data_IF_716180408205
#
_entry.id   IF_716180408205
#
_cell.length_a   1.000
_cell.length_b   1.000
_cell.length_c   1.000
_cell.angle_alpha   90.00
_cell.angle_beta   90.00
_cell.angle_gamma   90.00
#
_symmetry.space_group_name_H-M   'P 1'
#
loop_
_entity.id
_entity.type
_entity.pdbx_description
1 polymer ?
#
# COMPACT_ATOMS: atom_id res chain seq x y z
N UNK A 1 -19.22 -9.17 -0.12
CA UNK A 1 -19.09 -9.71 -1.21
C UNK A 1 -18.08 -9.65 -1.96
N UNK A 2 -16.88 -10.38 -2.02
CA UNK A 2 -15.35 -9.91 -2.43
C UNK A 2 -15.73 -9.74 -4.14
N UNK A 3 -15.38 -8.58 -5.16
CA UNK A 3 -14.88 -8.21 -5.68
C UNK A 3 -13.37 -8.19 -5.96
N UNK A 4 -12.89 -9.35 -6.30
CA UNK A 4 -11.84 -9.64 -6.96
C UNK A 4 -11.98 -9.05 -8.34
N UNK A 5 -11.23 -7.83 -8.06
CA UNK A 5 -10.57 -7.29 -9.19
C UNK A 5 -9.81 -8.03 -9.85
N UNK A 6 -10.35 -8.55 -10.99
CA UNK A 6 -9.43 -9.41 -11.87
C UNK A 6 -8.85 -8.44 -12.33
N UNK A 7 -7.40 -7.97 -11.84
CA UNK A 7 -6.73 -6.77 -13.02
C UNK A 7 -5.93 -7.59 -14.03
N UNK A 8 -6.79 -7.26 -14.97
CA UNK A 8 -6.36 -7.27 -16.89
C UNK A 8 -4.85 -7.37 -16.94
N UNK A 9 -4.00 -8.55 -16.45
CA UNK A 9 -2.40 -8.53 -16.70
C UNK A 9 -2.18 -8.17 -18.16
N UNK A 10 -1.72 -6.91 -18.40
CA UNK A 10 -1.10 -7.22 -20.06
C UNK A 10 -0.18 -7.95 -20.29
N UNK A 11 -0.47 -8.91 -21.05
CA UNK A 11 0.47 -9.78 -21.42
C UNK A 11 1.88 -9.87 -22.47
N UNK A 12 2.04 -8.52 -22.53
CA UNK A 12 3.42 -7.88 -23.41
C UNK A 12 3.82 -6.10 -22.70
N UNK A 13 5.50 -6.18 -22.86
CA UNK A 13 5.30 -4.73 -22.40
C UNK A 13 4.91 -3.72 -22.86
N UNK A 14 4.51 -4.25 -24.33
CA UNK A 14 4.75 -3.01 -24.93
C UNK A 14 3.14 -2.69 -24.92
N UNK A 15 1.88 -3.25 -23.95
CA UNK A 15 0.94 -2.57 -23.91
C UNK A 15 0.35 -1.85 -22.76
N UNK A 16 1.12 -1.74 -21.63
CA UNK A 16 1.37 -1.26 -20.54
C UNK A 16 0.47 0.24 -20.88
N UNK A 17 1.36 0.68 -21.95
CA UNK A 17 0.97 2.76 -22.36
C UNK A 17 -0.84 2.61 -22.81
N UNK A 18 -1.10 2.13 -23.05
CA UNK A 18 -2.68 2.02 -24.41
C UNK A 18 -3.48 1.75 -22.95
N UNK A 19 -3.28 1.13 -21.80
CA UNK A 19 -4.38 0.42 -21.15
C UNK A 19 -4.52 1.75 -19.55
N UNK A 20 -3.17 2.60 -19.20
CA UNK A 20 -3.40 3.67 -18.53
C UNK A 20 -4.60 4.57 -18.79
N UNK A 21 -5.55 3.91 -17.43
CA UNK A 21 -6.49 4.90 -17.05
C UNK A 21 -6.01 6.44 -15.71
N UNK A 22 -4.82 7.27 -16.57
CA UNK A 22 -4.74 8.33 -15.15
C UNK A 22 -5.01 8.98 -14.23
N UNK A 23 -6.70 8.77 -14.34
CA UNK A 23 -7.38 9.33 -13.15
C UNK A 23 -7.56 8.27 -11.99
N UNK A 24 -7.46 6.62 -12.34
CA UNK A 24 -7.39 5.85 -11.45
C UNK A 24 -5.81 5.64 -11.41
N UNK A 25 -5.27 6.92 -10.13
CA UNK A 25 -4.11 6.58 -9.60
C UNK A 25 -3.48 5.43 -9.37
N UNK A 26 -3.97 4.61 -8.03
CA UNK A 26 -3.58 3.21 -7.61
C UNK A 26 -3.88 2.34 -8.65
N UNK A 27 -4.98 2.23 -9.61
CA UNK A 27 -4.30 0.46 -10.84
C UNK A 27 -3.42 0.80 -11.29
N UNK A 28 -2.98 2.25 -11.97
CA UNK A 28 -1.47 2.92 -12.35
C UNK A 28 -0.37 2.08 -11.74
N UNK A 29 -0.30 2.65 -10.70
CA UNK A 29 0.55 2.30 -9.74
C UNK A 29 0.90 0.81 -9.51
N UNK A 30 -0.31 0.30 -9.18
CA UNK A 30 -0.70 -1.37 -9.32
C UNK A 30 -0.21 -1.99 -10.62
N UNK A 31 -0.53 -1.23 -11.61
CA UNK A 31 -0.01 -1.87 -12.97
C UNK A 31 1.76 -1.73 -13.05
N UNK A 32 2.08 -0.24 -12.73
CA UNK A 32 3.30 -0.51 -13.06
C UNK A 32 4.63 -1.59 -11.61
N UNK A 33 3.92 -1.61 -10.66
CA UNK A 33 5.03 -3.36 -10.28
C UNK A 33 4.50 -3.94 -10.93
N UNK A 34 3.36 -4.62 -11.33
CA UNK A 34 3.17 -5.77 -12.72
C UNK A 34 4.08 -5.39 -13.32
N UNK A 35 3.91 -4.07 -14.29
CA UNK A 35 5.40 -4.13 -15.15
C UNK A 35 6.92 -4.23 -14.62
N UNK A 36 6.93 -3.90 -13.39
CA UNK A 36 8.71 -4.26 -13.08
C UNK A 36 8.59 -5.28 -12.68
N UNK A 37 7.68 -5.99 -11.96
CA UNK A 37 8.18 -7.64 -12.16
C UNK A 37 8.13 -8.62 -13.61
N UNK A 38 7.47 -7.94 -14.38
CA UNK A 38 7.95 -8.42 -15.69
C UNK A 38 9.28 -7.98 -16.56
N UNK A 39 10.16 -7.22 -15.97
CA UNK A 39 11.37 -6.90 -16.41
C UNK A 39 10.63 -5.81 -17.62
N UNK A 40 9.94 -4.92 -17.41
CA UNK A 40 9.73 -4.25 -18.10
C UNK A 40 10.19 -2.49 -18.51
N UNK A 41 11.36 -2.83 -18.00
CA UNK A 41 12.62 -1.73 -17.25
C UNK A 41 11.99 -0.35 -18.49
N UNK A 42 11.87 0.08 -19.54
CA UNK A 42 11.60 0.81 -20.37
C UNK A 42 9.95 1.17 -20.41
N UNK A 43 9.36 1.02 -20.04
CA UNK A 43 7.65 0.76 -19.81
C UNK A 43 7.98 1.96 -17.96
N UNK A 44 8.57 1.39 -17.08
CA UNK A 44 9.08 1.88 -16.06
C UNK A 44 9.04 3.00 -15.99
N UNK A 45 10.47 3.04 -16.83
CA UNK A 45 10.96 4.45 -17.31
C UNK A 45 10.24 5.70 -17.44
N UNK A 46 8.91 4.93 -18.47
CA UNK A 46 8.06 6.21 -18.89
C UNK A 46 7.21 6.47 -18.23
N UNK A 47 6.57 5.50 -17.76
CA UNK A 47 5.34 5.18 -17.01
C UNK A 47 5.52 5.51 -15.48
N UNK A 48 6.48 4.90 -14.41
CA UNK A 48 7.12 5.54 -13.26
C UNK A 48 7.47 6.71 -13.29
N UNK A 49 8.27 7.95 -14.17
CA UNK A 49 8.78 8.92 -14.20
C UNK A 49 7.28 10.09 -14.20
N UNK A 50 6.68 9.45 -15.29
CA UNK A 50 5.44 10.65 -15.33
C UNK A 50 4.22 10.18 -13.85
N UNK A 51 3.88 9.06 -13.21
CA UNK A 51 3.79 8.99 -12.18
C UNK A 51 4.17 9.62 -11.07
N UNK A 52 5.50 9.95 -11.12
CA UNK A 52 6.32 10.71 -9.71
C UNK A 52 5.87 12.01 -10.47
N UNK A 53 5.78 12.64 -10.90
CA UNK A 53 5.46 14.25 -11.58
C UNK A 53 3.88 14.28 -11.04
N UNK A 54 3.00 13.79 -12.00
CA UNK A 54 1.61 13.91 -11.35
C UNK A 54 1.07 13.38 -10.63
N UNK A 55 1.16 12.54 -9.72
CA UNK A 55 0.40 11.90 -7.89
C UNK A 55 1.66 13.05 -7.02
N UNK A 56 2.10 13.36 -7.47
CA UNK A 56 2.89 14.39 -6.14
C UNK A 56 2.08 15.57 -5.52
N UNK A 57 1.90 15.92 -6.46
CA UNK A 57 0.77 17.44 -5.62
C UNK A 57 -0.54 17.60 -5.67
N UNK A 58 -1.23 17.52 -4.58
CA UNK A 58 -2.79 17.15 -4.58
C UNK A 58 -2.99 19.28 -4.79
N UNK A 59 -3.94 18.92 -5.77
CA UNK A 59 -4.89 19.92 -6.36
C UNK A 59 -5.60 20.45 -5.64
N UNK A 60 -5.31 21.36 -4.82
CA UNK A 60 -6.98 21.60 -3.46
C UNK A 60 -7.95 22.56 -4.38
N UNK A 61 -9.08 22.12 -3.86
CA UNK A 61 -10.56 22.66 -4.09
C UNK A 61 -10.99 22.93 -3.34
N UNK A 62 -11.22 24.23 -2.49
CA UNK A 62 -12.02 24.89 -1.67
C UNK A 62 -13.63 24.05 -1.69
N UNK A 63 -14.01 23.82 -2.61
CA UNK A 63 -15.33 22.96 -2.42
C UNK A 63 -15.36 21.53 -2.48
N UNK A 64 -14.41 20.95 -2.55
CA UNK A 64 -13.86 19.12 -3.12
C UNK A 64 -13.37 19.29 -1.24
N UNK A 65 -12.89 20.28 -0.20
CA UNK A 65 -12.22 20.01 0.64
C UNK A 65 -13.46 20.14 1.51
N UNK A 66 -14.86 21.30 1.60
CA UNK A 66 -15.12 21.43 2.21
C UNK A 66 -16.59 20.76 1.93
N UNK A 67 -16.66 19.93 0.99
CA UNK A 67 -17.76 18.55 0.78
C UNK A 67 -16.79 17.55 1.32
N UNK A 68 -15.77 17.27 1.51
CA UNK A 68 -15.09 16.03 2.20
C UNK A 68 -15.18 16.18 3.60
N UNK A 69 -15.85 17.06 4.19
CA UNK A 69 -16.25 16.85 5.71
C UNK A 69 -17.92 16.75 5.86
N UNK A 70 -18.50 16.33 4.33
CA UNK A 70 -19.94 15.56 4.45
C UNK A 70 -19.93 14.33 4.26
N UNK A 71 -19.12 14.10 3.44
CA UNK A 71 -18.40 12.36 2.62
C UNK A 71 -17.17 11.75 3.73
N UNK A 72 -17.43 10.49 3.14
CA UNK A 72 -16.24 9.67 2.86
C UNK A 72 -15.15 10.32 2.86
N UNK A 73 -13.73 10.39 3.72
CA UNK A 73 -12.29 10.56 3.61
C UNK A 73 -12.28 10.35 2.10
N UNK A 74 -11.16 11.08 1.63
CA UNK A 74 -10.58 10.31 -0.06
C UNK A 74 -11.97 10.52 -1.17
N UNK A 75 -12.94 10.20 -0.97
CA UNK A 75 -14.33 10.12 -1.85
C UNK A 75 -14.32 11.55 -3.63
N UNK A 76 -13.87 12.66 -2.63
CA UNK A 76 -13.27 14.03 -3.71
C UNK A 76 -12.45 14.57 -3.57
N UNK A 77 -11.01 13.74 -2.76
CA UNK A 77 -9.82 14.22 -3.07
C UNK A 77 -9.19 13.52 -3.89
N UNK A 78 -8.39 13.91 -4.43
CA UNK A 78 -7.76 12.87 -5.37
C UNK A 78 -6.30 12.11 -4.67
N UNK A 79 -5.96 10.92 -5.16
CA UNK A 79 -5.06 10.33 -4.16
C UNK A 79 -3.66 10.79 -4.44
N UNK A 80 -2.77 10.82 -3.64
CA UNK A 80 -1.27 11.63 -3.70
C UNK A 80 -0.50 10.50 -3.28
N UNK A 81 0.69 10.38 -3.77
CA UNK A 81 2.03 9.49 -3.40
C UNK A 81 2.20 10.10 -2.10
N UNK A 82 2.25 8.77 -1.19
CA UNK A 82 3.20 9.10 -0.04
C UNK A 82 4.42 9.24 0.10
N UNK A 83 5.16 9.93 1.22
CA UNK A 83 6.35 9.64 0.82
C UNK A 83 7.28 8.53 0.93
N UNK A 84 7.07 7.52 1.47
CA UNK A 84 7.80 5.98 0.83
C UNK A 84 6.78 5.61 -0.60
N UNK A 85 5.69 5.95 -1.08
CA UNK A 85 5.63 5.19 -2.09
C UNK A 85 6.46 6.19 -3.04
N UNK A 86 6.92 7.67 -2.76
CA UNK A 86 7.55 8.17 -3.89
C UNK A 86 9.24 7.43 -3.57
N UNK A 87 9.64 7.41 -2.95
CA UNK A 87 10.89 6.96 -2.35
C UNK A 87 10.86 5.65 -3.40
N UNK A 88 10.07 4.65 -3.20
CA UNK A 88 9.82 3.23 -3.61
C UNK A 88 9.74 3.23 -5.42
N UNK A 89 9.10 4.25 -5.66
CA UNK A 89 9.22 5.09 -7.06
C UNK A 89 10.34 4.98 -7.77
N UNK A 90 10.97 5.65 -7.28
CA UNK A 90 12.58 6.06 -7.12
C UNK A 90 13.49 4.84 -7.03
N UNK A 91 13.36 3.98 -6.08
CA UNK A 91 13.81 2.58 -5.99
C UNK A 91 13.66 2.26 -7.65
N UNK A 92 12.12 1.60 -8.19
CA UNK A 92 11.94 0.96 -9.17
C UNK A 92 12.40 1.59 -10.30
N UNK A 93 12.94 2.84 -10.46
CA UNK A 93 13.46 3.61 -12.04
C UNK A 93 14.55 3.70 -11.97
N UNK A 94 15.48 3.60 -10.71
CA UNK A 94 17.19 3.18 -10.33
C UNK A 94 17.62 1.27 -10.65
N UNK A 95 16.35 0.93 -10.43
CA UNK A 95 16.80 -0.86 -10.05
C UNK A 95 16.45 -1.12 -12.51
N UNK A 96 15.52 -0.13 -12.74
CA UNK A 96 15.16 -0.57 -14.35
C UNK A 96 16.59 0.37 -14.99
N UNK A 97 16.79 1.03 -15.09
CA UNK A 97 17.76 2.57 -15.35
C UNK A 97 19.10 1.25 -14.99
N UNK A 98 19.53 0.77 -13.70
CA UNK A 98 20.50 -0.19 -13.86
C UNK A 98 20.75 -1.68 -15.22
N UNK A 99 19.23 -1.90 -14.66
CA UNK A 99 19.23 -3.37 -15.62
C UNK A 99 19.26 -3.15 -17.49
N UNK A 100 18.76 -1.86 -17.70
CA UNK A 100 19.10 -1.23 -19.13
C UNK A 100 20.82 -0.63 -19.25
N UNK A 101 21.57 -0.72 -18.18
CA UNK A 101 23.13 -0.89 -18.44
C UNK A 101 23.40 0.60 -18.29
N UNK A 102 22.53 1.91 -17.46
CA UNK A 102 22.79 3.00 -17.65
C UNK A 102 22.47 3.55 -16.23
N UNK A 103 23.81 3.44 -15.08
CA UNK A 103 24.19 3.54 -14.02
C UNK A 103 23.84 4.78 -14.33
N UNK A 104 24.53 5.78 -14.56
CA UNK A 104 24.16 7.34 -14.41
C UNK A 104 23.55 8.08 -13.99
N UNK A 105 21.99 7.57 -14.85
CA UNK A 105 20.87 7.65 -14.67
C UNK A 105 20.25 7.04 -13.33
N UNK A 106 20.94 5.87 -13.12
CA UNK A 106 20.30 5.28 -11.81
C UNK A 106 20.75 5.91 -10.42
N UNK A 107 21.80 6.25 -10.49
CA UNK A 107 22.16 7.42 -9.62
C UNK A 107 21.84 8.57 -9.19
N UNK A 108 21.08 9.17 -10.47
CA UNK A 108 20.61 10.45 -10.44
C UNK A 108 18.75 9.88 -9.71
N UNK A 109 18.13 9.05 -10.15
CA UNK A 109 17.29 8.40 -9.02
C UNK A 109 17.27 8.27 -7.75
N UNK A 110 18.65 7.72 -7.62
CA UNK A 110 18.89 7.19 -5.70
C UNK A 110 19.08 9.05 -5.26
N UNK A 111 19.64 9.77 -5.99
CA UNK A 111 19.71 11.51 -5.65
C UNK A 111 18.11 11.71 -5.32
N UNK A 112 17.15 11.62 -6.20
CA UNK A 112 16.18 11.80 -5.98
C UNK A 112 15.13 11.66 -4.87
N UNK A 113 16.03 9.98 -4.65
CA UNK A 113 15.07 9.60 -3.58
C UNK A 113 15.13 10.26 -2.17
N UNK A 114 16.56 10.07 -2.04
CA UNK A 114 17.04 11.07 -0.90
C UNK A 114 16.73 12.25 -0.78
N UNK A 115 16.15 12.91 -1.67
CA UNK A 115 15.24 14.14 -1.39
C UNK A 115 14.00 14.12 -1.31
N UNK A 116 13.56 12.86 -1.88
CA UNK A 116 12.00 12.29 -1.07
C UNK A 116 11.75 12.06 -0.06
N UNK A 117 12.96 11.09 0.90
CA UNK A 117 12.95 10.89 2.05
C UNK A 117 13.38 12.19 3.03
N UNK A 118 14.30 13.06 2.60
CA UNK A 118 14.42 14.33 3.81
C UNK A 118 13.67 15.30 3.61
N UNK A 119 12.36 15.72 2.55
CA UNK A 119 11.78 16.23 2.68
C UNK A 119 10.96 16.84 3.71
N UNK A 120 10.91 17.67 4.71
CA UNK A 120 10.10 17.57 5.79
C UNK A 120 8.80 17.82 5.75
N UNK A 121 8.38 18.85 4.55
CA UNK A 121 6.84 18.77 4.49
C UNK A 121 6.54 18.01 4.32
N UNK A 122 6.52 16.58 3.89
CA UNK A 122 5.82 15.71 3.42
C UNK A 122 6.59 14.01 4.10
N UNK A 123 7.61 14.30 4.60
CA UNK A 123 7.68 13.07 5.43
C UNK A 123 8.21 13.15 7.19
N UNK A 124 7.60 12.64 7.78
CA UNK A 124 8.10 12.39 9.09
C UNK A 124 8.52 11.00 9.94
N UNK A 125 10.06 11.15 9.26
CA UNK A 125 11.06 10.35 9.59
C UNK A 125 11.21 9.59 8.01
N UNK A 126 12.72 9.09 8.40
CA UNK A 126 13.45 8.38 6.85
C UNK A 126 12.64 6.96 7.25
N UNK A 127 11.98 6.27 6.16
CA UNK A 127 11.69 4.70 5.83
C UNK A 127 13.22 3.89 6.07
N UNK A 128 13.10 2.95 6.87
CA UNK A 128 14.05 2.05 7.24
C UNK A 128 13.88 0.80 5.48
N UNK A 129 12.85 0.85 4.84
CA UNK A 129 12.79 -0.09 3.77
C UNK A 129 13.56 0.46 2.51
N UNK A 130 13.11 1.84 2.67
CA UNK A 130 13.23 2.57 1.67
C UNK A 130 14.97 2.38 1.46
N UNK A 131 15.73 3.23 2.97
CA UNK A 131 16.77 3.15 3.06
C UNK A 131 17.87 2.13 3.06
N UNK A 132 17.18 0.91 3.17
CA UNK A 132 17.93 -0.48 2.90
C UNK A 132 18.50 -0.86 1.27
N UNK A 133 17.24 -0.43 0.78
CA UNK A 133 17.12 -0.25 -0.89
C UNK A 133 17.85 0.18 -1.72
N UNK A 134 17.98 1.91 -0.71
CA UNK A 134 19.13 2.76 -1.72
C UNK A 134 20.27 2.36 -1.02
N UNK A 135 20.73 1.35 0.02
CA UNK A 135 21.96 1.69 0.33
C UNK A 135 22.36 0.27 -0.43
N UNK A 136 21.51 -0.65 -0.66
CA UNK A 136 22.37 -1.59 -1.75
C UNK A 136 22.57 -1.27 -3.09
N UNK A 137 21.34 0.00 -3.59
CA UNK A 137 21.52 -0.17 -4.63
C UNK A 137 23.07 0.44 -5.26
N UNK A 138 23.28 1.27 -3.95
CA UNK A 138 24.27 2.52 -4.09
C UNK A 138 25.43 1.24 -4.23
N UNK A 139 25.68 0.57 -3.32
CA UNK A 139 26.51 -0.68 -3.52
C UNK A 139 26.69 -1.30 -4.65
N UNK A 140 25.81 -1.90 -5.41
CA UNK A 140 25.30 -2.49 -6.78
C UNK A 140 26.09 -1.80 -7.77
N UNK A 141 25.85 -0.58 -7.67
CA UNK A 141 26.35 0.65 -8.60
C UNK A 141 28.14 0.97 -8.22
N UNK A 142 28.28 0.55 -7.47
CA UNK A 142 29.87 0.82 -6.90
C UNK A 142 30.49 1.77 -6.28
N UNK A 143 29.25 2.71 -5.61
CA UNK A 143 29.29 4.01 -4.79
C UNK A 143 29.06 3.41 -3.17
N UNK A 144 30.28 2.66 -2.47
CA UNK A 144 30.41 2.57 -1.11
C UNK A 144 30.10 3.78 -0.44
N UNK A 145 30.58 4.79 -0.61
CA UNK A 145 30.50 5.95 0.32
C UNK A 145 28.68 6.56 0.49
N UNK A 146 28.28 6.49 -0.60
CA UNK A 146 26.85 6.81 -0.64
C UNK A 146 26.34 5.94 0.36
N UNK A 147 26.51 4.28 -0.17
CA UNK A 147 25.87 3.44 0.72
C UNK A 147 25.94 3.25 1.81
N UNK A 148 27.18 3.66 2.72
CA UNK A 148 27.79 3.69 3.85
C UNK A 148 26.87 4.63 4.42
N UNK A 149 26.79 5.60 3.83
CA UNK A 149 25.48 6.57 4.27
C UNK A 149 23.95 6.22 4.74
N UNK A 150 23.54 5.51 3.81
CA UNK A 150 21.86 5.02 4.22
C UNK A 150 22.24 3.94 4.86
N UNK A 151 23.17 2.76 5.05
CA UNK A 151 23.48 2.24 6.48
C UNK A 151 23.64 2.35 7.37
N UNK A 152 24.35 3.68 7.24
CA UNK A 152 24.32 4.44 9.25
C UNK A 152 23.03 5.06 9.05
N UNK A 153 22.52 5.79 8.56
CA UNK A 153 20.92 6.06 8.41
C UNK A 153 19.96 5.25 9.14
N UNK A 154 20.20 4.00 9.17
CA UNK A 154 19.56 2.79 9.70
C UNK A 154 19.73 2.55 10.99
N UNK A 155 21.23 2.20 10.95
CA UNK A 155 22.18 1.91 11.97
C UNK A 155 21.84 2.98 13.40
N UNK A 156 22.09 4.02 13.13
CA UNK A 156 21.56 5.29 14.16
C UNK A 156 20.27 6.29 13.89
N UNK A 157 19.42 5.98 13.89
CA UNK A 157 18.18 6.75 13.79
C UNK A 157 17.99 7.67 14.48
N UNK A 158 18.22 8.97 13.91
CA UNK A 158 17.55 10.39 14.31
C UNK A 158 16.52 10.27 15.43
N UNK A 159 16.32 11.01 16.06
CA UNK A 159 15.40 10.79 17.52
C UNK A 159 13.69 11.58 16.98
N UNK A 160 13.87 11.97 15.61
CA UNK A 160 12.97 12.90 14.80
C UNK A 160 11.53 11.20 14.43
N UNK A 161 11.87 10.04 14.16
CA UNK A 161 11.39 9.74 13.45
C UNK A 161 10.34 9.12 14.34
N UNK A 162 9.10 9.33 14.14
CA UNK A 162 7.66 8.00 14.40
C UNK A 162 7.88 6.81 14.35
N UNK A 163 8.57 6.09 13.41
CA UNK A 163 9.38 4.99 13.06
C UNK A 163 10.02 4.51 14.11
N UNK A 164 10.18 3.69 14.55
CA UNK A 164 10.93 2.83 15.50
C UNK A 164 11.29 1.73 14.68
N UNK A 165 12.93 2.08 14.07
CA UNK A 165 13.49 1.00 13.75
C UNK A 165 13.82 0.02 14.37
N UNK A 166 13.80 -1.14 13.89
CA UNK A 166 14.09 -2.41 14.34
C UNK A 166 15.26 -2.75 14.95
N UNK A 167 15.76 -2.92 16.58
CA UNK A 167 16.98 -3.39 17.29
C UNK A 167 17.56 -3.94 16.40
N UNK A 168 17.21 -5.02 15.33
CA UNK A 168 17.58 -6.19 14.86
C UNK A 168 18.23 -5.62 14.06
N UNK A 169 17.57 -4.95 13.16
CA UNK A 169 17.98 -4.24 11.37
C UNK A 169 19.08 -3.01 11.68
N UNK A 170 19.08 -2.37 12.86
CA UNK A 170 19.92 -1.42 13.36
C UNK A 170 21.44 -2.09 14.00
N UNK A 171 21.53 -3.24 14.52
CA UNK A 171 22.64 -3.75 14.34
C UNK A 171 23.06 -4.08 13.22
N UNK A 172 22.03 -5.12 12.25
CA UNK A 172 23.03 -5.68 11.08
C UNK A 172 23.24 -4.20 9.97
N UNK A 173 22.49 -3.18 10.65
CA UNK A 173 22.98 -1.79 9.54
C UNK A 173 24.19 -1.20 10.09
N UNK A 174 24.80 -1.59 11.49
CA UNK A 174 26.16 -0.76 11.88
C UNK A 174 27.00 -2.34 11.49
N UNK A 175 27.26 -3.51 11.24
CA UNK A 175 27.95 -4.33 10.49
C UNK A 175 28.49 -3.69 9.06
N UNK A 176 27.51 -4.03 8.59
CA UNK A 176 27.50 -2.96 7.04
C UNK A 176 28.22 -2.17 7.26
N UNK A 177 28.33 -0.92 7.81
CA UNK A 177 29.21 0.28 7.96
C UNK A 177 30.53 -0.24 8.34
N UNK A 178 30.70 -1.03 9.18
CA UNK A 178 31.69 -1.29 9.75
C UNK A 178 32.47 -2.40 8.39
N UNK A 179 31.69 -3.14 7.52
CA UNK A 179 32.18 -3.31 6.37
C UNK A 179 32.58 -2.56 5.55
N UNK A 180 32.15 -1.61 5.07
CA UNK A 180 32.05 -0.65 4.12
C UNK A 180 33.24 -0.05 4.71
N UNK A 181 33.78 0.29 5.90
CA UNK A 181 34.68 1.30 6.28
C UNK A 181 35.93 0.92 6.32
N UNK A 182 36.19 -0.91 6.53
CA UNK A 182 37.22 -1.78 6.12
C UNK A 182 37.49 -1.80 4.99
N UNK A 183 36.35 -1.21 4.06
CA UNK A 183 36.50 -1.82 2.28
C UNK A 183 36.35 -2.83 1.82
N UNK A 184 35.58 -3.89 2.86
CA UNK A 184 35.35 -5.53 2.67
C UNK A 184 34.29 -5.34 1.30
N UNK A 185 34.52 -5.96 0.72
CA UNK A 185 33.34 -6.37 -0.52
C UNK A 185 32.22 -7.63 -0.09
N UNK A 186 31.42 -7.38 -0.43
CA UNK A 186 30.72 -8.97 0.03
C UNK A 186 30.84 -10.18 -0.87
N UNK A 187 31.19 -11.54 -0.57
CA UNK A 187 31.28 -12.35 -0.97
C UNK A 187 30.48 -12.67 -2.79
N UNK A 188 29.28 -12.15 -2.68
CA UNK A 188 28.46 -12.32 -4.07
C UNK A 188 27.98 -10.90 -3.91
N UNK A 189 27.48 -10.38 -5.35
CA UNK A 189 26.88 -9.13 -5.12
C UNK A 189 25.32 -9.36 -4.72
N UNK A 190 24.76 -8.61 -4.43
CA UNK A 190 23.17 -8.04 -3.74
C UNK A 190 22.23 -8.64 -4.64
N UNK A 191 21.43 -9.54 -3.93
CA UNK A 191 19.89 -9.63 -4.55
C UNK A 191 19.33 -9.69 -3.60
N UNK A 192 17.72 -9.16 -4.24
CA UNK A 192 16.89 -8.25 -3.55
C UNK A 192 15.31 -9.00 -3.87
N UNK A 193 14.67 -9.44 -3.34
CA UNK A 193 13.43 -10.44 -3.28
C UNK A 193 12.39 -9.46 -2.92
N UNK A 194 11.75 -8.92 -3.76
CA UNK A 194 10.22 -9.03 -3.01
C UNK A 194 9.15 -9.73 -2.95
N UNK A 195 8.42 -10.31 -1.63
CA UNK A 195 7.13 -11.54 -0.94
C UNK A 195 6.46 -10.82 -0.90
N UNK A 196 5.15 -11.81 -1.43
CA UNK A 196 3.72 -11.60 -1.13
C UNK A 196 3.68 -10.11 -1.43
N UNK A 197 2.04 -9.64 -1.19
CA UNK A 197 1.69 -8.70 -1.28
C UNK A 197 1.50 -7.80 0.00
N UNK A 198 1.16 -6.83 -0.26
CA UNK A 198 0.75 -5.22 0.90
C UNK A 198 -0.05 -6.01 1.75
N UNK A 199 -0.65 -5.80 3.22
CA UNK A 199 -1.48 -6.37 3.65
C UNK A 199 -2.55 -5.90 3.51
N UNK A 200 -3.93 -6.42 3.69
CA UNK A 200 -5.13 -5.97 3.58
C UNK A 200 -5.12 -4.92 4.65
N UNK A 201 -6.00 -3.49 4.50
CA UNK A 201 -6.03 -3.00 5.40
C UNK A 201 -7.55 -3.17 6.05
N UNK A 202 -7.43 -3.53 7.42
CA UNK A 202 -9.03 -3.22 8.68
C UNK A 202 -8.73 -2.46 9.51
N UNK A 203 -10.32 -2.18 9.52
CA UNK A 203 -10.04 -1.08 9.90
C UNK A 203 -11.53 -0.82 11.31
N UNK A 204 -11.80 -0.29 12.26
CA UNK A 204 -12.48 -0.21 13.61
C UNK A 204 -12.66 1.42 13.75
N UNK A 205 -13.97 1.94 14.01
CA UNK A 205 -14.24 2.74 14.77
C UNK A 205 -14.03 2.72 16.30
N UNK A 206 -13.17 3.43 17.02
CA UNK A 206 -13.21 3.36 18.41
C UNK A 206 -13.43 4.68 19.09
N UNK A 207 -15.19 4.68 19.25
CA UNK A 207 -15.48 5.93 20.11
C UNK A 207 -14.95 6.51 21.07
N UNK A 208 -14.63 5.59 22.11
CA UNK A 208 -13.89 5.49 23.39
C UNK A 208 -12.31 4.73 23.70
N UNK A 209 -11.96 5.58 24.76
CA UNK A 209 -10.78 5.22 25.28
C UNK A 209 -9.66 5.25 24.16
N UNK A 210 -9.46 5.82 23.61
CA UNK A 210 -8.66 5.89 22.38
C UNK A 210 -7.48 6.87 22.72
N UNK A 211 -5.81 6.84 22.84
CA UNK A 211 -5.19 7.71 23.41
C UNK A 211 -4.67 8.59 21.80
N UNK A 212 -4.86 8.36 20.41
CA UNK A 212 -3.97 8.25 19.49
C UNK A 212 -5.14 8.48 18.15
N UNK A 213 -6.32 8.64 18.59
CA UNK A 213 -7.16 9.18 17.37
C UNK A 213 -8.40 7.90 17.52
N UNK A 214 -9.40 7.69 17.04
CA UNK A 214 -10.47 6.86 16.94
C UNK A 214 -10.47 6.07 15.87
N UNK A 215 -10.05 5.63 15.36
CA UNK A 215 -9.62 4.60 13.95
C UNK A 215 -8.66 3.67 14.62
N UNK A 216 -9.61 2.27 15.03
CA UNK A 216 -8.11 1.52 15.12
C UNK A 216 -7.76 0.60 13.29
N UNK A 217 -6.56 1.02 12.68
CA UNK A 217 -6.17 0.03 11.73
C UNK A 217 -5.34 -1.01 11.92
N UNK A 218 -5.50 -2.03 11.16
CA UNK A 218 -4.87 -3.00 11.68
C UNK A 218 -4.16 -4.02 10.22
N UNK A 219 -2.99 -4.41 9.54
CA UNK A 219 -2.88 -5.26 8.78
C UNK A 219 -3.65 -6.47 9.11
N UNK A 220 -4.10 -6.94 7.96
CA UNK A 220 -4.03 -8.49 7.42
C UNK A 220 -4.01 -9.18 6.59
N UNK A 221 -2.94 -9.78 6.12
CA UNK A 221 -2.79 -10.50 7.89
C UNK A 221 -1.36 -9.44 8.27
N UNK A 222 -0.60 -10.25 9.57
CA UNK A 222 0.30 -9.41 10.40
C UNK A 222 1.33 -9.64 9.28
N UNK A 223 1.94 -8.33 9.96
CA UNK A 223 3.73 -8.39 9.03
C UNK A 223 4.48 -10.01 9.76
N UNK A 224 5.68 -9.86 9.06
CA UNK A 224 6.27 -10.87 9.57
C UNK A 224 7.58 -10.19 9.89
N UNK A 225 8.21 -10.83 11.41
CA UNK A 225 9.43 -10.18 12.56
C UNK A 225 10.09 -10.13 11.41
N UNK A 226 11.53 -9.58 11.28
CA UNK A 226 12.59 -9.08 10.95
C UNK A 226 13.18 -9.99 10.91
N UNK A 227 14.18 -10.93 10.14
CA UNK A 227 14.99 -11.88 10.31
C UNK A 227 16.26 -11.37 9.25
N UNK A 228 17.67 -11.65 10.54
CA UNK A 228 19.22 -11.25 9.97
C UNK A 228 19.75 -12.51 10.28
N UNK A 229 20.54 -12.65 9.02
CA UNK A 229 21.28 -13.85 8.79
C UNK A 229 22.84 -13.18 8.66
N UNK A 230 24.09 -13.96 8.17
CA UNK A 230 25.45 -13.05 7.95
C UNK A 230 25.33 -13.10 6.44
N UNK A 231 24.18 -13.52 5.60
CA UNK A 231 24.39 -14.15 3.81
C UNK A 231 23.15 -12.37 3.95
N UNK A 232 22.32 -12.14 5.15
CA UNK A 232 21.35 -11.05 4.61
C UNK A 232 19.97 -10.48 5.26
N UNK A 233 19.03 -9.63 4.89
CA UNK A 233 18.11 -9.52 5.96
C UNK A 233 16.77 -9.67 5.20
N UNK A 234 15.60 -9.74 6.35
CA UNK A 234 14.69 -10.16 5.47
C UNK A 234 13.87 -9.21 6.69
N UNK A 235 13.36 -7.89 5.62
CA UNK A 235 12.28 -6.69 6.36
C UNK A 235 11.01 -6.33 6.13
N UNK A 236 10.14 -6.48 6.78
CA UNK A 236 8.83 -6.44 6.25
C UNK A 236 8.52 -4.66 6.25
N UNK A 237 7.27 -4.61 5.19
CA UNK A 237 6.69 -3.22 4.96
C UNK A 237 5.85 -2.62 6.15
N UNK A 238 6.14 -3.25 6.92
CA UNK A 238 5.49 -2.59 8.09
C UNK A 238 5.52 -0.77 8.85
N UNK A 239 6.88 -0.51 8.43
CA UNK A 239 6.44 1.01 8.11
C UNK A 239 5.86 2.20 7.11
N UNK A 240 5.60 1.19 5.98
CA UNK A 240 5.45 1.69 5.29
C UNK A 240 3.84 1.95 5.81
N UNK A 241 3.17 0.63 6.07
CA UNK A 241 1.63 0.50 6.90
C UNK A 241 1.40 1.39 7.89
N UNK A 242 2.42 1.58 8.84
CA UNK A 242 2.66 2.46 10.01
C UNK A 242 2.15 3.93 9.23
N UNK A 243 2.91 4.38 8.27
CA UNK A 243 2.11 5.77 7.56
C UNK A 243 0.86 5.82 7.32
N UNK A 244 0.39 4.88 6.92
CA UNK A 244 -1.04 4.78 6.28
C UNK A 244 -2.34 4.74 7.69
N UNK A 245 -1.68 3.94 8.68
CA UNK A 245 -2.30 3.40 9.94
C UNK A 245 -2.63 4.71 10.91
N UNK A 246 -1.43 5.50 11.26
CA UNK A 246 -1.10 6.96 11.41
C UNK A 246 -1.16 8.16 11.28
N UNK A 247 -1.70 7.93 10.05
CA UNK A 247 -2.68 9.06 8.98
C UNK A 247 -3.97 10.10 9.53
N UNK A 248 -4.33 9.26 10.73
CA UNK A 248 -5.05 9.76 11.30
C UNK A 248 -5.12 9.92 12.56
N UNK A 249 -3.51 10.07 13.14
CA UNK A 249 -4.02 10.46 14.43
C UNK A 249 -3.20 12.00 14.86
N UNK A 250 -3.55 12.38 16.05
CA UNK A 250 -3.66 13.94 16.52
C UNK A 250 -1.98 14.09 16.42
N UNK A 251 -1.31 13.13 16.49
CA UNK A 251 0.22 13.70 16.54
C UNK A 251 1.34 13.89 15.58
N UNK A 252 -0.24 13.02 14.27
CA UNK A 252 0.74 13.25 12.89
C UNK A 252 0.29 14.06 11.92
N UNK A 253 -0.91 13.93 11.63
CA UNK A 253 -1.88 14.81 11.49
C UNK A 253 -2.98 15.28 11.94
N UNK A 254 -3.12 16.60 12.59
CA UNK A 254 -3.86 17.25 13.44
C UNK A 254 -5.20 17.45 12.81
N UNK A 255 -4.80 17.84 11.50
CA UNK A 255 -5.88 18.94 10.67
C UNK A 255 -6.85 17.44 10.13
N UNK A 256 -6.11 16.42 9.31
CA UNK A 256 -7.14 15.42 9.28
C UNK A 256 -7.75 14.48 10.06
N UNK A 257 -7.33 14.69 11.60
CA UNK A 257 -7.98 14.23 12.38
C UNK A 257 -8.65 15.00 12.85
N UNK A 258 -8.69 16.19 12.81
CA UNK A 258 -10.17 17.04 13.32
C UNK A 258 -11.15 17.01 12.63
N UNK A 259 -10.77 16.99 10.89
CA UNK A 259 -11.86 16.68 9.97
C UNK A 259 -12.54 14.91 9.89
N UNK A 260 -11.89 14.47 10.22
CA UNK A 260 -12.40 12.97 11.06
C UNK A 260 -13.35 12.96 12.38
N UNK A 261 -13.02 14.24 13.02
CA UNK A 261 -13.84 14.34 14.38
C UNK A 261 -15.13 14.71 14.26
N UNK A 262 -15.36 15.77 13.19
CA UNK A 262 -16.46 16.37 12.73
C UNK A 262 -17.35 15.37 11.49
N UNK A 263 -16.85 14.29 11.01
CA UNK A 263 -17.49 13.06 10.27
C UNK A 263 -18.08 12.45 11.40
N UNK A 264 -17.79 12.34 12.24
CA UNK A 264 -18.34 11.15 13.40
C UNK A 264 -19.90 11.75 13.94
N UNK A 265 -20.32 12.65 14.29
CA UNK A 265 -21.48 13.60 14.30
C UNK A 265 -22.65 13.62 13.03
N UNK A 266 -21.96 13.78 11.83
CA UNK A 266 -22.62 13.96 10.24
C UNK A 266 -23.11 12.31 10.12
N UNK A 267 -22.10 11.28 10.64
CA UNK A 267 -22.17 9.46 10.41
C UNK A 267 -23.07 9.40 10.95
N UNK A 268 -23.20 9.74 12.16
CA UNK A 268 -24.77 9.41 12.92
C UNK A 268 -26.18 10.15 12.10
N UNK A 269 -25.58 11.39 12.33
CA UNK A 269 -27.03 12.11 11.41
C UNK A 269 -27.71 10.96 10.12
N UNK A 270 -26.74 10.73 9.17
CA UNK A 270 -26.91 10.37 8.16
C UNK A 270 -26.91 8.69 8.30
N UNK A 271 -26.62 8.04 9.20
CA UNK A 271 -27.35 6.81 9.56
C UNK A 271 -28.94 7.02 10.01
N UNK A 272 -28.91 7.40 11.03
CA UNK A 272 -30.79 7.93 11.14
C UNK A 272 -31.34 8.19 10.22
N UNK A 273 -30.91 8.16 8.74
CA UNK A 273 -31.57 8.91 8.06
C UNK A 273 -32.42 7.07 7.23
N UNK A 274 -31.91 6.35 6.84
CA UNK A 274 -32.31 4.73 6.41
C UNK A 274 -32.93 4.36 8.05
N UNK A 275 -32.73 4.49 9.08
CA UNK A 275 -33.31 3.94 10.12
C UNK A 275 -34.63 4.40 10.62
N UNK A 276 -34.72 6.08 10.30
CA UNK A 276 -35.82 7.05 10.43
C UNK A 276 -37.29 6.79 9.59
N UNK A 277 -36.47 6.59 8.46
CA UNK A 277 -37.25 6.25 6.98
C UNK A 277 -37.71 4.66 6.97
N UNK A 278 -37.35 3.47 7.56
CA UNK A 278 -37.35 2.61 8.07
C UNK A 278 -38.70 2.49 8.85
N UNK A 279 -38.84 3.24 9.49
CA UNK A 279 -39.35 2.95 11.26
C UNK A 279 -40.82 3.53 10.42
N UNK A 280 -40.72 4.83 9.68
CA UNK A 280 -41.72 5.65 9.20
C UNK A 280 -42.82 4.73 7.96
N UNK A 281 -41.95 3.81 7.17
CA UNK A 281 -42.58 2.41 6.40
C UNK A 281 -43.17 1.27 6.79
N UNK A 282 -42.25 1.34 8.23
CA UNK A 282 -43.38 -0.14 8.91
C UNK A 282 -44.33 0.44 9.80
N UNK A 283 -44.21 1.48 10.60
CA UNK A 283 -45.23 2.19 10.91
C UNK A 283 -46.25 2.52 10.12
N UNK A 284 -46.09 3.32 9.42
CA UNK A 284 -47.19 3.74 8.17
C UNK A 284 -47.84 3.07 7.43
N UNK A 285 -47.06 2.15 6.94
CA UNK A 285 -47.62 0.96 6.35
C UNK A 285 -48.65 -0.14 7.10
N UNK A 286 -48.33 -0.35 8.15
CA UNK A 286 -49.48 -1.25 9.27
C UNK A 286 -50.80 -0.15 9.49
N UNK A 287 -49.90 0.97 9.42
CA UNK A 287 -51.29 2.34 10.02
C UNK A 287 -52.61 2.26 8.83
N UNK A 288 -52.08 2.21 7.69
CA UNK A 288 -52.31 2.24 5.89
C UNK A 288 -53.23 0.87 5.71
N UNK A 289 -52.73 -0.61 6.22
CA UNK A 289 -52.80 -1.56 6.23
C UNK A 289 -54.25 -1.39 7.38
N UNK A 290 -54.20 -0.90 8.54
CA UNK A 290 -55.60 -0.96 9.45
C UNK A 290 -56.89 -0.04 8.54
N UNK A 291 -56.87 0.81 7.50
CA UNK A 291 -57.74 1.51 6.79
C UNK A 291 -58.56 0.27 5.85
N UNK A 292 -57.56 -0.61 5.86
CA UNK A 292 -58.05 -1.09 4.17
C UNK A 292 -58.64 -2.42 4.32
N UNK A 293 -59.23 -2.90 5.97
CA UNK A 293 -59.22 -3.80 6.52
C UNK A 293 -58.76 -5.34 5.97
N UNK A 294 -59.63 -6.48 6.29
CA UNK A 294 -59.11 -7.60 6.39
C UNK A 294 -58.68 -8.23 4.92
N UNK A 295 -59.27 -7.86 3.89
CA UNK A 295 -58.38 -8.05 2.69
C UNK A 295 -57.60 -7.23 2.39
N UNK A 296 -56.76 -7.64 2.42
CA UNK A 296 -54.95 -7.53 2.22
C UNK A 296 -54.24 -6.57 2.66
N UNK A 297 -55.08 -6.37 4.01
CA UNK A 297 -54.14 -5.34 4.84
C UNK A 297 -53.14 -5.92 5.88
N UNK A 298 -53.53 -7.24 6.38
CA UNK A 298 -52.27 -8.07 6.87
C UNK A 298 -50.96 -8.43 5.73
N UNK A 299 -51.41 -8.75 4.76
CA UNK A 299 -49.87 -8.64 3.58
C UNK A 299 -49.26 -7.49 3.86
N UNK A 300 -49.60 -6.10 3.34
CA UNK A 300 -49.25 -5.16 3.50
C UNK A 300 -48.68 -4.27 4.59
N UNK A 301 -49.24 -4.69 5.84
CA UNK A 301 -48.26 -4.78 6.79
C UNK A 301 -46.99 -5.38 7.12
N UNK A 302 -47.65 -6.91 6.79
CA UNK A 302 -46.00 -7.66 6.63
C UNK A 302 -45.24 -7.30 5.67
N UNK A 303 -45.15 -6.96 4.43
CA UNK A 303 -44.17 -6.38 3.59
C UNK A 303 -43.51 -4.63 4.24
N UNK A 304 -44.46 -4.00 4.73
CA UNK A 304 -44.08 -2.47 5.16
C UNK A 304 -43.11 -3.27 6.32
N UNK A 305 -43.54 -3.65 7.31
CA UNK A 305 -42.47 -4.56 8.24
C UNK A 305 -40.98 -5.00 7.68
N UNK A 306 -41.16 -5.61 7.02
CA UNK A 306 -39.81 -6.60 6.20
C UNK A 306 -39.20 -5.42 5.49
N UNK A 307 -39.77 -4.30 4.24
CA UNK A 307 -39.56 -3.44 3.83
C UNK A 307 -38.80 -2.04 4.78
N UNK A 308 -39.45 -2.00 5.93
CA UNK A 308 -38.76 -0.87 6.93
C UNK A 308 -37.93 -1.55 7.73
N UNK A 309 -37.57 -2.88 7.99
CA UNK A 309 -36.69 -3.56 8.77
C UNK A 309 -35.46 -3.61 7.41
N UNK A 310 -35.37 -4.19 6.29
CA UNK A 310 -34.56 -4.28 5.12
C UNK A 310 -33.91 -2.66 5.47
N UNK A 311 -34.89 -1.51 5.18
CA UNK A 311 -34.16 -0.17 5.19
C UNK A 311 -33.37 0.08 6.60
N UNK A 312 -33.99 -0.30 7.72
CA UNK A 312 -33.00 0.39 9.14
C UNK A 312 -31.60 -0.71 9.19
N UNK A 313 -31.84 -1.84 8.46
CA UNK A 313 -30.37 -2.76 8.22
C UNK A 313 -29.79 -1.93 7.15
N UNK A 314 -29.61 -0.87 6.87
CA UNK A 314 -28.65 -0.02 5.73
C UNK A 314 -28.17 1.07 6.79
N UNK A 315 -28.30 1.36 7.76
CA UNK A 315 -28.06 2.57 8.87
C UNK A 315 -26.87 2.40 9.15
N UNK A 316 -26.38 0.94 9.27
CA UNK A 316 -24.84 0.81 9.95
C UNK A 316 -23.93 0.66 8.57
N UNK A 317 -24.25 0.35 7.73
CA UNK A 317 -23.61 0.69 6.31
C UNK A 317 -23.29 2.12 5.93
N UNK A 318 -24.21 3.29 6.14
CA UNK A 318 -24.43 4.50 5.90
C UNK A 318 -23.28 5.11 6.47
N UNK A 319 -23.66 4.92 8.11
CA UNK A 319 -22.87 5.64 9.10
C UNK A 319 -21.53 4.89 9.14
N UNK A 320 -21.05 3.74 8.26
CA UNK A 320 -19.70 3.21 8.02
C UNK A 320 -19.14 4.11 7.31
N UNK A 321 -19.84 4.07 6.21
CA UNK A 321 -19.04 4.70 5.20
C UNK A 321 -19.24 6.04 5.04
N UNK A 322 -20.27 7.00 5.55
CA UNK A 322 -19.64 8.66 5.83
C UNK A 322 -18.66 8.52 6.79
N UNK A 323 -18.12 7.88 7.74
CA UNK A 323 -16.75 7.78 8.64
C UNK A 323 -15.79 7.14 7.91
N UNK A 324 -15.94 6.50 7.04
CA UNK A 324 -14.64 5.46 6.42
C UNK A 324 -13.22 6.65 6.39
N UNK A 325 -12.31 6.17 7.24
CA UNK A 325 -11.09 6.79 6.69
C UNK A 325 -10.28 6.41 5.51
N UNK A 326 -9.46 7.63 4.92
CA UNK A 326 -9.13 7.18 3.62
C UNK A 326 -7.63 6.41 3.66
N UNK A 327 -7.74 5.22 3.70
CA UNK A 327 -6.81 4.08 3.54
C UNK A 327 -6.49 3.64 2.29
N UNK A 328 -6.68 4.48 0.93
CA UNK A 328 -6.33 4.33 -0.27
C UNK A 328 -4.61 4.35 0.65
N UNK A 329 -4.22 3.26 -0.58
CA UNK A 329 -2.54 3.06 -1.07
C UNK A 329 -2.27 1.84 -2.09
N UNK A 330 -0.74 2.40 -2.53
CA UNK A 330 -0.36 1.21 -3.39
C UNK A 330 -0.88 0.16 -2.60
N UNK A 331 -1.37 -0.98 -3.62
CA UNK A 331 -1.77 -2.22 -3.03
C UNK A 331 -0.88 -3.50 -3.65
N UNK A 332 -0.65 -3.04 -5.04
CA UNK A 332 0.76 -4.33 -5.75
C UNK A 332 1.98 -4.46 -5.20
N UNK A 333 2.54 -3.51 -3.80
CA UNK A 333 3.67 -3.72 -3.65
C UNK A 333 3.84 -4.94 -2.85
N UNK A 334 5.19 -5.38 -2.31
CA UNK A 334 6.09 -6.48 -1.81
C UNK A 334 5.37 -6.37 -0.37
N UNK A 335 4.89 -7.35 0.40
CA UNK A 335 4.58 -7.04 1.72
C UNK A 335 6.15 -7.36 2.67
N UNK A 336 7.09 -7.81 1.70
CA UNK A 336 8.45 -8.20 2.35
C UNK A 336 9.34 -7.95 1.30
N UNK A 337 10.48 -7.43 2.04
CA UNK A 337 11.99 -7.48 1.19
C UNK A 337 13.25 -8.66 1.76
N UNK A 338 13.26 -9.55 0.86
CA UNK A 338 14.89 -10.22 1.19
C UNK A 338 15.95 -10.40 0.59
N UNK A 339 16.42 -9.28 1.32
CA UNK A 339 18.01 -8.68 0.83
C UNK A 339 18.93 -10.00 1.17
N UNK A 340 20.42 -10.34 0.37
CA UNK A 340 21.17 -11.34 0.38
C UNK A 340 22.07 -11.27 -0.45
N UNK A 341 23.20 -11.58 0.15
CA UNK A 341 24.34 -12.17 -0.77
C UNK A 341 25.01 -13.40 -0.84
N UNK A 342 23.67 -14.44 -0.25
CA UNK A 342 23.74 -15.94 -0.76
C UNK A 342 23.55 -16.02 -2.47
N UNK A 343 24.55 -17.08 -2.47
CA UNK A 343 24.63 -17.56 -4.35
C UNK A 343 23.26 -17.71 -4.75
N UNK A 344 22.19 -18.23 -3.78
CA UNK A 344 20.68 -18.21 -4.33
C UNK A 344 19.95 -18.30 -2.83
N UNK A 345 18.56 -17.73 -3.59
CA UNK A 345 17.43 -17.65 -2.17
C UNK A 345 17.18 -18.36 -1.42
N UNK A 346 17.30 -20.04 -1.92
CA UNK A 346 17.06 -21.37 -0.79
C UNK A 346 18.09 -21.39 0.18
N UNK A 347 19.21 -20.83 -0.30
CA UNK A 347 20.56 -20.53 0.83
C UNK A 347 20.37 -19.68 1.32
N UNK A 348 19.55 -18.94 1.63
CA UNK A 348 19.33 -17.23 2.58
C UNK A 348 18.43 -17.77 3.69
N UNK A 349 18.98 -17.81 4.94
CA UNK A 349 18.36 -18.65 6.13
C UNK A 349 16.77 -17.64 6.03
N UNK A 350 16.86 -16.63 5.67
CA UNK A 350 15.99 -15.73 5.94
C UNK A 350 14.97 -16.17 5.34
N UNK A 351 15.48 -16.74 4.01
CA UNK A 351 14.00 -16.70 2.98
C UNK A 351 12.88 -17.62 3.42
N UNK A 352 11.42 -17.21 3.25
CA UNK A 352 10.26 -17.90 3.22
C UNK A 352 10.30 -19.06 2.68
N UNK A 353 10.05 -20.39 2.44
CA UNK A 353 10.25 -21.80 1.63
C UNK A 353 8.33 -21.21 1.28
N UNK A 354 8.30 -20.57 -0.22
CA UNK A 354 7.26 -21.18 -1.15
C UNK A 354 6.44 -19.53 -1.15
N UNK A 355 7.14 -18.58 -1.01
CA UNK A 355 6.50 -17.06 -1.64
C UNK A 355 6.70 -16.71 -2.87
N UNK A 356 5.63 -16.29 -3.28
CA UNK A 356 5.81 -15.97 -5.31
C UNK A 356 7.20 -14.81 -4.89
N UNK A 357 8.45 -14.93 -5.65
CA UNK A 357 9.76 -14.28 -5.57
C UNK A 357 9.58 -13.03 -6.88
N UNK A 358 9.83 -12.04 -6.62
CA UNK A 358 9.99 -10.56 -7.81
C UNK A 358 11.72 -9.71 -6.98
N UNK A 359 12.73 -10.48 -8.06
CA UNK A 359 13.88 -10.37 -8.26
C UNK A 359 13.85 -8.74 -8.48
N UNK A 360 14.51 -7.58 -7.63
CA UNK A 360 14.13 -5.97 -7.62
C UNK A 360 15.79 -5.55 -8.01
N UNK A 361 16.63 -6.28 -8.10
CA UNK A 361 18.28 -6.00 -7.97
C UNK A 361 19.46 -6.70 -8.93
N UNK A 362 18.75 -8.63 -8.96
CA UNK A 362 19.64 -9.68 -9.89
C UNK A 362 20.02 -9.17 -11.26
N UNK A 363 21.44 -9.37 -11.80
CA UNK A 363 21.78 -9.88 -13.39
C UNK A 363 20.84 -11.15 -14.06
N UNK A 364 20.71 -11.55 -12.57
CA UNK A 364 20.40 -13.17 -13.36
C UNK A 364 19.24 -13.19 -13.84
N UNK A 365 18.36 -13.19 -15.58
CA UNK A 365 17.03 -13.72 -15.60
C UNK A 365 16.84 -15.30 -14.52
N UNK A 366 16.08 -15.11 -13.38
CA UNK A 366 15.32 -16.00 -12.92
C UNK A 366 14.67 -16.64 -13.69
N UNK A 367 15.23 -17.78 -14.13
CA UNK A 367 14.52 -18.79 -15.42
C UNK A 367 13.70 -19.78 -14.04
N UNK A 368 12.78 -19.61 -13.49
CA UNK A 368 11.65 -20.28 -12.84
C UNK A 368 10.25 -20.00 -13.57
N UNK A 369 10.11 -20.27 -14.55
CA UNK A 369 8.49 -20.83 -14.88
C UNK A 369 8.44 -22.11 -14.51
N UNK A 370 7.80 -22.27 -14.11
CA UNK A 370 7.28 -23.36 -13.74
C UNK A 370 6.01 -23.18 -12.46
N UNK A 371 4.77 -22.34 -12.93
CA UNK A 371 3.30 -22.36 -12.68
C UNK A 371 2.53 -21.32 -13.15
N UNK A 372 2.95 -21.28 -14.73
CA UNK A 372 1.85 -20.81 -15.37
C UNK A 372 0.88 -21.77 -16.05
N UNK A 373 -0.53 -22.19 -15.34
CA UNK A 373 -1.35 -22.67 -16.35
C UNK A 373 -1.49 -23.65 -16.90
N UNK A 374 -2.07 -24.58 -15.61
CA UNK A 374 -2.68 -25.94 -16.58
C UNK A 374 -3.52 -26.18 -17.42
N UNK A 375 -3.50 -26.27 -18.62
CA UNK A 375 -3.69 -26.24 -20.03
C UNK A 375 -5.60 -27.12 -19.67
N UNK A 376 -6.35 -26.19 -19.95
CA UNK A 376 -8.00 -27.12 -20.28
C UNK A 376 -7.54 -28.25 -20.84
N UNK A 377 -8.28 -29.06 -20.81
CA UNK A 377 -8.97 -30.35 -20.94
C UNK A 377 -9.24 -30.45 -22.07
N UNK A 378 -8.94 -30.49 -23.45
CA UNK A 378 -10.19 -30.87 -24.62
C UNK A 378 -10.12 -32.16 -24.81
N UNK A 379 -11.62 -32.21 -24.17
CA UNK A 379 -12.13 -34.04 -24.91
C UNK A 379 -11.66 -34.67 -26.14
N UNK A 380 -11.09 -35.40 -25.94
CA UNK A 380 -10.53 -36.51 -27.33
C UNK A 380 -11.77 -37.12 -28.09
N UNK A 381 -12.70 -36.74 -29.21
CA UNK A 381 -13.48 -37.58 -29.68
C UNK A 381 -12.71 -38.25 -30.13
N UNK A 382 -12.87 -40.05 -29.82
CA UNK A 382 -12.52 -41.14 -30.66
C UNK A 382 -13.25 -41.20 -32.12
N UNK A 383 -12.54 -42.13 -32.94
CA UNK A 383 -12.88 -42.78 -34.35
C UNK A 383 -14.35 -43.19 -34.19
#
# INVERSE_FOLDING_TARGET
SGNELLFDVPGECGSFGEKFEWSHRIKVLNQLSIAFTQECDQAIIEYAGRAQEEFRHKTFSVSKETAGVFLSDGALTEYVLESYERAYLSVLLAASYYRMGNPEEAKVELRRLDHELFAPLYNFGEDPVNLVLSAILWEVLGEPGDARTDWYRVAEPGNSSLLTVDPTLQAFAREQVVRLDQGTTPPSPWQVFGLGRFPHVDWKVKLFGSPNGYFAIQPNPAFQPTCVSNTGVRISTETWFAKIAHRHDHAYHPLLNIQSWIRLPIGVVYGLVPFSLGAGVAVGGCAGAASLGDKGGQALCELAIRGGLSLMGMAPAVFKNTVRPDLRHWELVPAVFVMTNAPTLELEPCSVPQARTHDLVSHSSLHVNQDMIRPVSVPVVAP
#
